data_IF_745281390659
#
_entry.id   IF_745281390659
#
_cell.length_a   1.000
_cell.length_b   1.000
_cell.length_c   1.000
_cell.angle_alpha   90.00
_cell.angle_beta   90.00
_cell.angle_gamma   90.00
#
_symmetry.space_group_name_H-M   'P 1'
#
loop_
_entity.id
_entity.type
_entity.pdbx_description
1 polymer ?
#
# COMPACT_ATOMS: atom_id res chain seq x y z
N UNK A 1 37.13 76.44 62.67
CA UNK A 1 38.55 77.38 62.70
C UNK A 1 39.34 76.06 62.02
N UNK A 2 39.23 76.06 61.13
CA UNK A 2 39.84 77.06 59.89
C UNK A 2 41.41 76.75 59.69
N UNK A 3 41.68 76.81 58.12
CA UNK A 3 43.18 77.29 57.51
C UNK A 3 44.01 75.76 57.73
N UNK A 4 44.56 75.68 56.75
CA UNK A 4 45.04 75.88 55.44
C UNK A 4 45.51 74.97 54.62
N UNK A 5 45.66 74.92 53.29
CA UNK A 5 46.09 74.94 51.97
C UNK A 5 47.18 73.11 51.83
N UNK A 6 47.45 72.96 50.73
CA UNK A 6 47.88 73.32 50.21
C UNK A 6 47.23 72.24 48.52
N UNK A 7 46.96 73.25 47.34
CA UNK A 7 46.72 72.45 45.78
C UNK A 7 47.65 71.83 44.98
N UNK A 8 47.15 71.07 43.89
CA UNK A 8 47.75 70.90 42.90
C UNK A 8 46.43 70.59 42.33
N UNK A 9 46.71 70.81 40.57
CA UNK A 9 45.38 71.03 39.47
C UNK A 9 45.69 70.20 38.56
N UNK A 10 44.56 69.51 37.79
CA UNK A 10 44.23 69.49 36.85
C UNK A 10 45.01 68.09 35.92
N UNK A 11 44.20 67.57 34.93
CA UNK A 11 43.02 67.77 33.80
C UNK A 11 42.46 66.92 33.55
N UNK A 12 40.47 66.97 33.34
CA UNK A 12 39.75 65.69 32.52
C UNK A 12 40.66 65.90 30.70
N UNK A 13 39.99 65.15 30.04
CA UNK A 13 38.73 65.11 29.04
C UNK A 13 37.99 64.36 28.58
N UNK A 14 36.85 65.22 28.42
CA UNK A 14 35.45 64.23 28.05
C UNK A 14 35.59 63.06 26.96
N UNK A 15 34.05 62.33 26.98
CA UNK A 15 33.40 61.64 26.50
C UNK A 15 33.79 62.32 24.67
N UNK A 16 33.97 60.80 24.05
CA UNK A 16 33.53 60.96 22.52
C UNK A 16 32.90 60.01 22.59
N UNK A 17 31.51 60.29 21.68
CA UNK A 17 30.68 59.51 20.97
C UNK A 17 31.02 58.89 19.90
N UNK A 18 31.05 57.14 19.20
CA UNK A 18 31.27 57.17 18.00
C UNK A 18 30.07 56.35 17.73
N UNK A 19 29.37 57.33 16.41
CA UNK A 19 28.43 56.36 15.59
C UNK A 19 28.81 55.01 14.62
N UNK A 20 27.79 54.52 14.69
CA UNK A 20 27.65 52.94 13.91
C UNK A 20 27.13 53.22 12.43
N UNK A 21 27.99 53.26 11.39
CA UNK A 21 27.55 53.05 10.32
C UNK A 21 27.10 51.79 9.56
N UNK A 22 26.09 51.30 8.84
CA UNK A 22 25.62 50.45 8.89
C UNK A 22 26.17 49.78 7.37
N UNK A 23 26.42 48.39 7.37
CA UNK A 23 26.90 47.35 6.52
C UNK A 23 26.13 47.43 4.83
N UNK A 24 26.72 47.86 3.65
CA UNK A 24 26.20 47.94 2.42
C UNK A 24 25.98 46.62 2.15
N UNK A 25 24.96 45.95 1.54
CA UNK A 25 24.63 44.34 1.13
C UNK A 25 25.62 44.26 0.03
N UNK A 26 26.33 43.21 -0.50
CA UNK A 26 27.11 42.83 -1.58
C UNK A 26 25.98 42.18 -2.34
N UNK A 27 26.50 43.04 -3.82
CA UNK A 27 25.67 42.38 -4.89
C UNK A 27 25.95 41.20 -5.93
N UNK A 28 25.10 40.68 -5.86
CA UNK A 28 25.45 39.30 -6.60
C UNK A 28 26.13 39.25 -8.07
N UNK A 29 27.85 38.54 -8.06
CA UNK A 29 28.43 38.41 -9.70
C UNK A 29 27.82 37.49 -10.44
N UNK A 30 27.84 38.46 -11.45
CA UNK A 30 27.00 37.45 -12.83
C UNK A 30 28.11 36.11 -13.13
N UNK A 31 27.30 35.17 -13.16
CA UNK A 31 28.50 33.55 -13.74
C UNK A 31 28.36 33.95 -15.09
N UNK A 32 29.48 33.82 -15.38
CA UNK A 32 30.32 33.60 -16.84
C UNK A 32 29.61 32.07 -17.25
N UNK A 33 29.30 32.10 -18.42
CA UNK A 33 29.01 30.12 -18.77
C UNK A 33 29.92 29.37 -18.89
N UNK A 34 30.40 28.05 -18.10
CA UNK A 34 31.11 27.15 -18.08
C UNK A 34 30.85 25.97 -18.95
N UNK A 35 31.43 26.13 -19.99
CA UNK A 35 31.11 24.98 -21.63
C UNK A 35 31.23 24.08 -20.54
N UNK A 36 30.14 22.92 -20.28
CA UNK A 36 30.07 22.00 -20.00
C UNK A 36 30.02 21.13 -20.99
N UNK A 37 31.54 19.91 -21.05
CA UNK A 37 31.80 18.80 -21.92
C UNK A 37 31.29 17.75 -21.41
N UNK A 38 30.34 17.51 -22.62
CA UNK A 38 29.72 16.12 -22.17
C UNK A 38 30.45 15.14 -22.47
N UNK A 39 31.54 14.34 -21.55
CA UNK A 39 32.19 12.77 -21.42
C UNK A 39 31.16 11.82 -21.89
N UNK A 40 30.69 11.35 -22.62
CA UNK A 40 29.62 10.36 -22.92
C UNK A 40 30.30 8.68 -22.36
N UNK A 41 30.65 8.37 -21.17
CA UNK A 41 31.46 7.30 -20.83
C UNK A 41 29.97 6.28 -21.47
N UNK A 42 30.67 5.77 -22.59
CA UNK A 42 29.93 3.85 -23.25
C UNK A 42 30.25 3.14 -22.64
N UNK A 43 29.79 2.53 -21.58
CA UNK A 43 30.38 1.13 -21.44
C UNK A 43 29.83 0.04 -22.79
N UNK A 44 30.83 -0.23 -23.50
CA UNK A 44 30.98 -1.65 -24.45
C UNK A 44 30.49 -2.18 -23.73
N UNK A 45 29.31 -3.30 -23.95
CA UNK A 45 29.07 -4.78 -23.76
C UNK A 45 29.35 -5.08 -25.43
N UNK A 46 30.64 -6.22 -24.87
CA UNK A 46 31.03 -7.04 -25.96
C UNK A 46 30.55 -8.41 -26.31
N UNK A 47 29.42 -8.75 -27.18
CA UNK A 47 28.75 -9.51 -27.49
C UNK A 47 29.96 -10.09 -28.45
N UNK A 48 30.27 -11.16 -28.80
CA UNK A 48 30.91 -11.85 -29.96
C UNK A 48 29.58 -12.46 -30.50
N UNK A 49 30.18 -12.07 -32.22
CA UNK A 49 29.32 -12.79 -33.09
C UNK A 49 29.73 -12.22 -34.35
N UNK A 50 30.45 -13.26 -35.52
CA UNK A 50 31.12 -12.69 -36.58
C UNK A 50 29.82 -12.66 -37.73
N UNK A 51 30.53 -11.89 -39.05
CA UNK A 51 29.15 -11.45 -39.22
C UNK A 51 28.76 -12.48 -40.60
N UNK A 52 28.10 -13.08 -41.49
CA UNK A 52 27.88 -13.10 -42.48
C UNK A 52 26.83 -12.30 -43.46
N UNK A 53 27.19 -12.17 -44.72
CA UNK A 53 26.47 -11.01 -45.67
C UNK A 53 24.67 -11.29 -45.85
N UNK A 54 24.28 -10.02 -46.43
CA UNK A 54 22.90 -10.14 -47.03
C UNK A 54 22.89 -10.15 -48.41
N UNK A 55 21.78 -10.82 -48.86
CA UNK A 55 21.07 -10.63 -50.43
C UNK A 55 21.83 -9.79 -51.53
N UNK A 56 20.99 -9.45 -52.68
CA UNK A 56 19.76 -9.89 -52.76
C UNK A 56 19.23 -10.62 -54.21
N UNK A 57 17.99 -11.04 -54.98
CA UNK A 57 17.43 -10.34 -56.09
C UNK A 57 15.69 -10.79 -56.14
N UNK A 58 14.78 -9.42 -56.54
CA UNK A 58 13.42 -9.70 -57.01
C UNK A 58 12.97 -10.58 -58.23
N UNK A 59 11.68 -11.22 -58.43
CA UNK A 59 11.24 -11.10 -59.18
C UNK A 59 10.02 -11.63 -59.14
N UNK A 60 8.56 -11.20 -59.86
CA UNK A 60 7.08 -10.87 -59.09
C UNK A 60 6.64 -11.65 -60.21
N UNK A 61 5.05 -12.60 -59.74
CA UNK A 61 3.96 -12.63 -60.82
C UNK A 61 3.68 -13.45 -61.72
N UNK A 62 2.73 -14.07 -62.42
CA UNK A 62 1.22 -14.27 -61.27
C UNK A 62 0.50 -15.51 -61.52
N UNK A 63 -0.76 -15.42 -60.81
CA UNK A 63 -1.89 -15.73 -60.55
C UNK A 63 -2.60 -16.99 -61.58
N UNK A 64 -3.42 -17.31 -60.07
CA UNK A 64 -4.70 -18.26 -61.06
C UNK A 64 -5.76 -18.26 -59.90
N UNK A 65 -7.13 -17.93 -59.80
CA UNK A 65 -7.52 -17.69 -59.50
C UNK A 65 -8.51 -18.55 -58.99
N UNK A 66 -9.38 -19.02 -58.12
CA UNK A 66 -10.43 -20.36 -57.76
C UNK A 66 -11.68 -19.61 -56.61
N UNK A 67 -12.53 -19.32 -56.87
CA UNK A 67 -13.85 -19.03 -55.69
C UNK A 67 -14.55 -20.37 -55.07
N UNK A 68 -15.09 -19.57 -53.91
CA UNK A 68 -16.16 -20.12 -53.50
C UNK A 68 -16.47 -20.30 -52.06
N UNK A 69 -16.15 -19.56 -50.98
CA UNK A 69 -17.24 -19.58 -49.77
C UNK A 69 -17.73 -21.08 -49.27
N UNK A 70 -18.73 -20.70 -47.92
CA UNK A 70 -18.39 -21.42 -46.47
C UNK A 70 -19.38 -22.90 -46.18
N UNK A 71 -18.89 -23.42 -45.10
CA UNK A 71 -20.21 -23.53 -44.05
C UNK A 71 -19.48 -24.44 -42.62
N UNK A 72 -20.54 -23.98 -42.38
CA UNK A 72 -19.97 -24.41 -40.31
C UNK A 72 -21.03 -25.67 -40.29
N UNK A 73 -20.31 -26.44 -39.36
CA UNK A 73 -20.72 -27.15 -38.21
C UNK A 73 -20.33 -27.44 -36.89
N UNK A 74 -21.66 -27.44 -35.72
CA UNK A 74 -21.31 -27.36 -34.67
C UNK A 74 -21.60 -29.14 -34.01
N UNK A 75 -20.91 -28.78 -32.86
CA UNK A 75 -21.31 -30.53 -31.75
C UNK A 75 -20.02 -31.55 -32.21
N UNK A 76 -19.29 -31.58 -30.78
CA UNK A 76 -18.61 -32.51 -30.32
C UNK A 76 -18.66 -32.86 -28.53
N UNK A 77 -20.14 -33.17 -28.31
CA UNK A 77 -20.61 -33.79 -27.09
C UNK A 77 -20.04 -35.46 -27.02
N UNK A 78 -19.00 -35.54 -26.39
CA UNK A 78 -18.43 -36.73 -26.05
C UNK A 78 -19.26 -37.61 -24.59
N UNK A 79 -20.56 -38.28 -25.20
CA UNK A 79 -21.81 -38.95 -24.59
C UNK A 79 -21.42 -39.95 -23.79
N UNK A 80 -20.93 -40.36 -22.18
CA UNK A 80 -20.54 -41.70 -21.39
C UNK A 80 -21.83 -42.56 -21.07
N UNK A 81 -21.78 -43.65 -21.82
CA UNK A 81 -22.50 -44.80 -21.37
C UNK A 81 -22.71 -44.96 -20.12
N UNK A 82 -23.74 -45.91 -19.24
CA UNK A 82 -23.45 -45.91 -17.83
C UNK A 82 -23.12 -47.30 -17.70
N UNK A 83 -22.96 -47.89 -16.61
CA UNK A 83 -22.62 -49.03 -16.40
C UNK A 83 -21.88 -49.14 -14.45
N UNK A 84 -23.29 -49.86 -14.14
CA UNK A 84 -23.20 -49.89 -12.58
C UNK A 84 -22.09 -50.38 -11.25
N UNK A 85 -22.06 -50.06 -10.69
CA UNK A 85 -22.39 -50.73 -9.15
C UNK A 85 -21.88 -50.36 -8.19
N UNK A 86 -22.92 -49.83 -7.05
CA UNK A 86 -22.58 -49.08 -6.09
C UNK A 86 -21.74 -50.12 -5.09
N UNK A 87 -20.58 -49.71 -4.46
CA UNK A 87 -19.95 -50.33 -3.45
C UNK A 87 -19.82 -49.62 -2.02
N UNK A 88 -20.27 -49.64 -1.30
CA UNK A 88 -20.64 -48.84 0.27
C UNK A 88 -18.92 -48.78 0.77
N UNK A 89 -18.25 -47.84 1.07
CA UNK A 89 -17.00 -47.75 2.27
C UNK A 89 -17.28 -48.37 3.56
N UNK A 90 -16.55 -49.06 4.14
CA UNK A 90 -16.85 -49.36 5.25
C UNK A 90 -16.44 -48.39 6.35
N UNK A 91 -17.32 -48.46 7.42
CA UNK A 91 -17.11 -47.58 8.79
C UNK A 91 -16.11 -47.96 9.29
N UNK A 92 -15.12 -46.85 9.56
CA UNK A 92 -14.17 -46.86 10.23
C UNK A 92 -13.11 -45.68 10.72
N UNK A 93 -13.44 -45.29 11.82
CA UNK A 93 -12.74 -44.36 12.51
C UNK A 93 -12.08 -42.81 12.28
N UNK A 94 -12.66 -41.81 12.72
CA UNK A 94 -12.33 -41.26 13.71
C UNK A 94 -11.46 -40.14 13.41
N UNK A 95 -10.16 -40.45 12.65
CA UNK A 95 -9.32 -38.95 12.24
C UNK A 95 -9.74 -38.54 10.84
N UNK A 96 -10.11 -36.91 11.12
CA UNK A 96 -10.41 -36.35 9.99
C UNK A 96 -9.29 -35.58 8.73
N UNK A 97 -9.38 -36.35 7.74
CA UNK A 97 -8.36 -36.65 6.80
C UNK A 97 -8.63 -35.33 5.75
N UNK A 98 -8.02 -34.35 6.79
CA UNK A 98 -8.16 -32.82 6.60
C UNK A 98 -7.32 -32.85 5.09
N UNK A 99 -7.42 -32.62 4.10
CA UNK A 99 -6.75 -32.08 2.80
C UNK A 99 -5.58 -31.12 3.06
N UNK A 100 -4.36 -31.78 2.63
CA UNK A 100 -3.07 -31.26 3.05
C UNK A 100 -3.12 -29.99 2.81
N UNK A 101 -3.26 -29.07 1.63
CA UNK A 101 -3.90 -27.43 0.93
C UNK A 101 -4.89 -26.69 2.49
N UNK A 102 -5.09 -27.63 2.85
CA UNK A 102 -6.09 -26.55 3.99
C UNK A 102 -5.48 -26.91 5.40
N UNK A 103 -4.61 -27.57 5.29
CA UNK A 103 -3.57 -27.54 6.91
C UNK A 103 -2.98 -26.70 6.74
N UNK A 104 -2.37 -26.27 5.55
CA UNK A 104 -1.24 -25.54 5.13
C UNK A 104 -1.74 -23.59 5.24
N UNK A 105 -3.10 -23.74 4.68
CA UNK A 105 -3.73 -22.57 4.49
C UNK A 105 -4.02 -21.84 5.82
N UNK A 106 -4.28 -22.95 6.94
CA UNK A 106 -5.12 -22.90 8.07
C UNK A 106 -3.50 -21.98 9.07
N UNK A 107 -2.25 -22.70 9.23
CA UNK A 107 -1.45 -22.32 9.73
C UNK A 107 -0.79 -20.83 8.63
N UNK A 108 -0.70 -20.67 7.65
CA UNK A 108 -0.41 -19.84 7.01
C UNK A 108 -1.24 -18.53 7.18
N UNK A 109 -2.42 -19.01 7.87
CA UNK A 109 -3.15 -17.31 7.70
C UNK A 109 -3.43 -17.24 9.48
N UNK A 110 -2.79 -18.20 9.86
CA UNK A 110 -2.88 -17.89 11.61
C UNK A 110 -1.33 -16.83 11.80
N UNK A 111 -0.14 -17.37 10.87
CA UNK A 111 1.09 -16.74 11.26
C UNK A 111 1.10 -15.20 10.44
N UNK A 112 -0.26 -14.86 9.55
CA UNK A 112 -0.80 -13.48 8.55
C UNK A 112 -1.03 -13.44 10.18
N UNK A 113 -1.87 -13.67 10.88
CA UNK A 113 -3.17 -12.85 11.80
C UNK A 113 -1.99 -12.35 12.64
N UNK A 114 -1.03 -13.33 13.57
CA UNK A 114 0.11 -13.26 14.35
C UNK A 114 1.36 -11.62 13.98
N UNK A 115 1.51 -12.16 12.59
CA UNK A 115 2.15 -10.52 12.03
C UNK A 115 1.69 -9.94 12.41
N UNK A 116 0.12 -10.00 11.50
CA UNK A 116 -0.88 -8.29 11.60
C UNK A 116 -1.01 -7.77 12.57
N UNK A 117 -0.99 -8.22 13.92
CA UNK A 117 -1.19 -7.85 15.31
C UNK A 117 -0.30 -7.19 16.09
N UNK A 118 1.25 -8.24 15.57
CA UNK A 118 2.98 -7.90 15.83
C UNK A 118 2.72 -6.27 15.37
N UNK A 119 2.69 -6.32 14.17
CA UNK A 119 3.01 -4.86 13.11
C UNK A 119 2.45 -4.03 14.24
N UNK A 120 0.68 -3.99 14.08
CA UNK A 120 0.16 -2.79 15.43
C UNK A 120 0.91 -2.56 16.73
N UNK A 121 1.37 -3.68 17.13
CA UNK A 121 1.93 -3.29 18.85
C UNK A 121 3.64 -2.52 18.64
N UNK A 122 3.78 -3.00 17.65
CA UNK A 122 5.32 -2.75 17.07
C UNK A 122 5.03 -1.19 17.23
N UNK A 123 4.25 -0.84 15.66
CA UNK A 123 4.10 0.98 15.60
C UNK A 123 3.35 1.57 16.66
N UNK A 124 2.79 0.78 17.75
CA UNK A 124 2.12 1.61 19.27
C UNK A 124 3.40 1.52 20.02
N UNK A 125 4.41 0.72 20.21
CA UNK A 125 5.39 0.74 21.02
C UNK A 125 6.22 1.65 20.15
N UNK A 126 6.67 2.00 18.93
CA UNK A 126 7.30 2.86 18.25
C UNK A 126 6.84 4.12 18.28
N UNK A 127 5.91 4.82 18.48
CA UNK A 127 5.42 5.92 18.39
C UNK A 127 5.31 6.00 20.40
N UNK A 128 4.98 5.29 20.87
CA UNK A 128 4.54 5.75 22.93
C UNK A 128 6.08 5.71 23.26
N UNK A 129 6.83 5.23 22.94
CA UNK A 129 8.42 4.92 23.63
C UNK A 129 9.58 6.10 22.82
N UNK A 130 8.94 6.45 21.27
CA UNK A 130 10.51 7.38 20.50
C UNK A 130 9.24 8.09 20.12
N UNK A 131 8.41 8.81 19.99
CA UNK A 131 7.77 10.13 19.23
C UNK A 131 6.66 10.52 20.11
N UNK A 132 6.93 10.38 21.58
CA UNK A 132 6.04 11.11 22.91
C UNK A 132 4.91 10.73 22.86
N UNK A 133 4.16 9.38 22.04
CA UNK A 133 2.92 8.76 22.25
C UNK A 133 1.59 9.57 21.22
N UNK A 134 0.21 10.23 21.43
CA UNK A 134 -0.23 10.42 21.14
C UNK A 134 -1.44 11.78 21.37
N UNK A 135 -1.63 12.76 20.82
CA UNK A 135 -2.04 13.92 21.27
C UNK A 135 -2.85 15.03 20.23
N UNK A 136 -4.15 15.50 20.37
CA UNK A 136 -4.89 16.06 19.74
C UNK A 136 -3.94 17.69 19.00
N UNK A 137 -4.98 18.32 18.34
CA UNK A 137 -4.26 19.72 17.50
C UNK A 137 -3.84 20.77 18.62
N UNK A 138 -3.33 20.70 20.34
CA UNK A 138 -2.79 21.08 20.55
C UNK A 138 -1.56 21.29 20.55
N UNK A 139 -1.02 19.60 19.77
CA UNK A 139 0.60 19.54 20.20
C UNK A 139 0.18 18.97 18.41
N UNK A 140 0.89 19.56 17.33
CA UNK A 140 0.78 18.90 15.87
C UNK A 140 1.78 18.29 15.87
N UNK A 141 2.81 18.21 16.16
CA UNK A 141 3.30 17.41 16.00
C UNK A 141 3.81 15.63 16.63
N UNK A 142 3.13 15.67 17.75
CA UNK A 142 2.21 14.68 18.08
C UNK A 142 1.37 13.92 17.87
N UNK A 143 0.21 14.74 17.60
CA UNK A 143 -1.01 14.50 17.16
C UNK A 143 -0.81 13.32 15.34
N UNK A 144 0.72 13.82 14.94
CA UNK A 144 0.97 12.84 13.38
C UNK A 144 1.07 11.87 13.65
N UNK A 145 1.10 11.14 15.00
CA UNK A 145 1.60 9.82 15.53
C UNK A 145 0.36 9.00 15.31
N UNK A 146 -0.90 9.61 15.37
CA UNK A 146 -2.24 8.44 14.97
C UNK A 146 -1.99 8.53 13.34
N UNK A 147 -1.50 9.22 12.57
CA UNK A 147 -1.50 8.57 11.14
C UNK A 147 -0.77 7.31 10.92
N UNK A 148 0.85 6.57 11.16
CA UNK A 148 0.85 5.54 11.13
C UNK A 148 0.16 4.85 12.08
N UNK A 149 -0.16 4.90 13.13
CA UNK A 149 -0.85 4.02 13.71
C UNK A 149 -2.55 3.24 13.33
N UNK A 150 -3.21 4.58 12.80
CA UNK A 150 -4.42 4.20 12.34
C UNK A 150 -4.21 3.59 10.87
N UNK A 151 -3.65 4.35 9.65
CA UNK A 151 -2.92 3.53 8.65
C UNK A 151 -2.30 1.82 8.79
N UNK A 152 -1.93 1.71 9.94
CA UNK A 152 -1.89 0.51 10.21
C UNK A 152 -2.54 -0.82 10.22
N UNK A 153 -3.33 -0.21 11.14
CA UNK A 153 -4.23 -0.80 11.50
C UNK A 153 -5.56 -1.57 10.39
N UNK A 154 -6.46 -0.07 10.01
CA UNK A 154 -6.90 0.59 8.49
C UNK A 154 -6.89 -0.08 7.81
N UNK A 155 -5.47 0.75 7.26
CA UNK A 155 -5.49 0.69 5.29
C UNK A 155 -4.24 -0.92 5.65
N UNK A 156 -3.73 -1.08 6.30
CA UNK A 156 -3.00 -2.61 6.14
C UNK A 156 -4.02 -3.71 6.91
N UNK A 157 -3.71 -3.73 8.34
CA UNK A 157 -4.48 -4.91 8.63
C UNK A 157 -5.69 -5.65 8.70
N UNK A 158 -6.70 -4.14 8.76
CA UNK A 158 -7.97 -4.68 8.56
C UNK A 158 -8.45 -5.20 7.01
N UNK A 159 -7.74 -4.03 5.99
CA UNK A 159 -7.84 -4.37 4.68
C UNK A 159 -7.39 -5.44 4.06
N UNK A 160 -6.05 -6.24 4.61
CA UNK A 160 -5.43 -7.49 4.21
C UNK A 160 -6.28 -8.62 5.03
N UNK A 161 -7.03 -8.19 6.28
CA UNK A 161 -8.30 -9.43 6.74
C UNK A 161 -9.35 -9.36 5.85
N UNK A 162 -9.53 -8.17 5.26
CA UNK A 162 -11.26 -7.92 4.29
C UNK A 162 -11.01 -8.47 2.93
N UNK A 163 -9.73 -8.66 2.36
CA UNK A 163 -9.41 -9.54 1.45
C UNK A 163 -9.83 -10.99 1.53
N UNK A 164 -9.07 -11.49 1.95
CA UNK A 164 -9.17 -13.15 2.96
C UNK A 164 -10.21 -13.46 3.43
N UNK A 165 -11.39 -12.09 3.86
CA UNK A 165 -12.33 -12.97 4.58
C UNK A 165 -13.51 -13.92 3.47
N UNK A 166 -13.08 -14.44 2.57
CA UNK A 166 -13.77 -15.21 1.73
C UNK A 166 -13.35 -16.59 2.16
N UNK A 167 -11.66 -16.86 2.27
CA UNK A 167 -10.91 -18.20 2.39
C UNK A 167 -11.16 -18.19 3.61
N UNK A 168 -10.88 -17.53 4.78
CA UNK A 168 -10.81 -17.58 6.28
C UNK A 168 -11.64 -18.26 6.93
N UNK A 169 -13.51 -17.70 6.13
CA UNK A 169 -14.78 -18.55 6.74
C UNK A 169 -15.03 -19.22 5.58
N UNK A 170 -14.61 -19.79 4.88
CA UNK A 170 -15.04 -20.60 3.87
C UNK A 170 -15.97 -21.38 3.90
N UNK A 171 -16.14 -21.50 5.45
CA UNK A 171 -18.15 -22.44 5.11
C UNK A 171 -19.25 -21.75 5.58
N UNK A 172 -18.86 -20.57 5.88
CA UNK A 172 -19.76 -19.65 6.13
C UNK A 172 -20.59 -19.01 5.27
N UNK A 173 -22.23 -18.58 5.12
CA UNK A 173 -22.91 -18.27 4.39
C UNK A 173 -22.34 -16.91 3.57
N UNK A 174 -23.11 -17.02 1.93
CA UNK A 174 -22.14 -16.07 1.42
C UNK A 174 -22.55 -14.80 1.58
N UNK A 175 -23.81 -14.54 2.04
CA UNK A 175 -24.52 -13.18 2.58
C UNK A 175 -23.96 -12.06 3.31
N UNK A 176 -23.37 -13.21 4.80
CA UNK A 176 -23.03 -13.42 5.79
C UNK A 176 -21.17 -12.29 5.18
N UNK A 177 -20.73 -13.40 4.56
CA UNK A 177 -19.19 -12.72 3.95
C UNK A 177 -19.26 -11.46 3.47
N UNK A 178 -20.28 -11.68 2.45
CA UNK A 178 -20.88 -9.79 1.76
C UNK A 178 -20.80 -9.02 2.48
N UNK A 179 -21.21 -9.20 3.63
CA UNK A 179 -21.87 -8.25 5.02
C UNK A 179 -20.70 -7.66 5.78
N UNK A 180 -19.51 -9.12 6.02
CA UNK A 180 -18.45 -8.85 7.00
C UNK A 180 -17.22 -8.03 5.71
N UNK A 181 -17.54 -8.85 4.71
CA UNK A 181 -15.97 -8.13 3.73
C UNK A 181 -16.25 -6.44 3.73
N UNK A 182 -17.23 -5.59 3.55
CA UNK A 182 -18.16 -4.39 3.63
C UNK A 182 -18.11 -3.83 4.66
N UNK A 183 -18.38 -4.62 6.02
CA UNK A 183 -18.22 -3.90 7.10
C UNK A 183 -17.05 -3.11 7.62
N UNK A 184 -15.63 -4.49 7.04
CA UNK A 184 -14.46 -4.34 7.63
C UNK A 184 -13.40 -3.39 6.62
N UNK A 185 -14.04 -3.29 5.69
CA UNK A 185 -13.50 -2.45 4.90
C UNK A 185 -13.88 -0.82 4.95
N UNK A 186 -15.59 -0.56 5.58
CA UNK A 186 -16.02 0.39 6.01
C UNK A 186 -14.87 0.86 7.49
N UNK A 187 -15.13 -0.07 8.18
CA UNK A 187 -14.06 0.35 9.46
C UNK A 187 -13.15 0.66 9.24
N UNK A 188 -11.88 0.03 8.21
CA UNK A 188 -10.64 0.53 7.36
C UNK A 188 -10.60 2.13 6.92
N UNK A 189 -12.04 2.14 6.27
CA UNK A 189 -12.33 3.53 5.49
C UNK A 189 -12.38 4.84 6.73
N UNK A 190 -13.16 5.09 7.37
CA UNK A 190 -13.17 5.51 9.05
C UNK A 190 -12.08 5.69 9.68
N UNK A 191 -11.01 4.57 10.22
CA UNK A 191 -10.00 5.15 10.25
C UNK A 191 -9.14 5.40 9.24
N UNK A 192 -8.82 5.24 8.31
CA UNK A 192 -7.78 5.78 7.33
C UNK A 192 -8.54 7.54 6.97
N UNK A 193 -9.72 8.06 6.78
CA UNK A 193 -9.81 9.34 6.80
C UNK A 193 -9.70 10.12 7.96
N UNK A 194 -9.78 9.16 8.99
CA UNK A 194 -8.95 10.49 10.81
C UNK A 194 -7.69 10.33 10.21
N UNK A 195 -6.91 9.55 10.20
CA UNK A 195 -5.08 8.87 10.07
C UNK A 195 -4.89 9.96 8.86
N UNK A 196 -6.00 10.52 8.14
CA UNK A 196 -5.30 11.56 6.80
C UNK A 196 -5.55 13.02 7.30
N UNK A 197 -7.16 13.12 8.30
CA UNK A 197 -7.20 14.25 8.94
C UNK A 197 -5.84 14.91 9.71
N UNK A 198 -5.40 13.92 10.36
CA UNK A 198 -4.20 14.27 11.55
C UNK A 198 -2.99 15.01 11.02
N UNK A 199 -2.61 13.86 9.63
CA UNK A 199 -1.48 14.75 8.96
C UNK A 199 -1.53 15.77 8.18
N UNK A 200 -2.89 16.45 8.06
CA UNK A 200 -3.02 17.46 7.51
C UNK A 200 -3.41 18.34 8.41
N UNK A 201 -3.53 18.18 9.54
CA UNK A 201 -3.86 19.20 10.50
C UNK A 201 -2.23 19.30 11.51
N UNK A 202 -1.58 18.51 11.50
CA UNK A 202 -0.34 18.11 11.93
C UNK A 202 0.34 19.71 11.20
N UNK A 203 0.14 19.26 9.83
CA UNK A 203 1.08 19.77 8.86
C UNK A 203 0.82 21.57 8.63
N UNK A 204 -0.88 21.53 8.87
CA UNK A 204 -1.48 23.11 8.55
C UNK A 204 -0.71 23.79 9.91
N UNK A 205 -1.16 23.59 11.26
CA UNK A 205 -1.45 23.45 12.33
C UNK A 205 -0.16 23.60 12.54
N UNK A 206 1.18 23.76 12.16
CA UNK A 206 3.15 23.74 12.88
C UNK A 206 3.07 25.28 12.53
N UNK A 207 4.35 25.83 13.32
CA UNK A 207 4.25 26.82 12.82
C UNK A 207 5.88 27.23 12.52
N UNK A 208 6.21 27.74 11.99
CA UNK A 208 5.64 27.71 10.51
C UNK A 208 4.68 26.67 9.69
N UNK A 209 3.54 26.70 9.04
CA UNK A 209 2.93 25.55 8.61
C UNK A 209 4.32 25.08 7.44
N UNK A 210 4.01 23.17 7.60
CA UNK A 210 4.42 22.42 6.78
C UNK A 210 3.72 22.56 5.22
N UNK A 211 4.55 22.19 4.12
CA UNK A 211 3.52 22.40 3.09
C UNK A 211 3.23 20.51 2.82
N UNK A 212 1.91 20.35 2.20
CA UNK A 212 1.09 18.82 2.68
C UNK A 212 1.41 18.52 0.54
N UNK A 213 0.89 17.86 0.32
CA UNK A 213 1.16 16.89 -1.14
C UNK A 213 2.31 16.93 -1.74
N UNK A 214 3.70 16.99 -1.84
CA UNK A 214 4.97 16.82 -2.08
C UNK A 214 5.48 15.93 -2.57
N UNK A 215 5.32 15.19 -1.15
CA UNK A 215 6.15 13.55 -1.06
C UNK A 215 5.69 12.78 -2.66
N UNK A 216 6.24 11.69 -2.84
CA UNK A 216 6.02 10.37 -3.40
C UNK A 216 5.17 9.68 -3.03
N UNK A 217 5.30 9.92 -1.22
CA UNK A 217 4.73 8.85 0.04
C UNK A 217 3.40 9.23 -0.55
N UNK A 218 3.21 10.54 -0.51
CA UNK A 218 1.72 11.33 -0.22
C UNK A 218 1.20 11.21 -1.12
N UNK A 219 1.58 10.99 -2.58
CA UNK A 219 1.17 11.00 -3.87
C UNK A 219 0.52 9.42 -4.03
N UNK A 220 1.50 8.74 -3.93
CA UNK A 220 1.18 6.93 -4.00
C UNK A 220 -0.11 6.91 -3.23
N UNK A 221 0.10 7.33 -1.42
CA UNK A 221 -1.00 7.07 -0.57
C UNK A 221 -1.97 7.53 -0.64
N UNK A 222 -2.75 9.03 -0.88
CA UNK A 222 -3.61 9.39 -1.46
C UNK A 222 -4.05 8.74 -2.99
N UNK A 223 -3.72 8.58 -3.72
CA UNK A 223 -3.92 7.28 -4.97
C UNK A 223 -4.48 6.17 -4.48
N UNK A 224 -3.71 5.59 -3.38
CA UNK A 224 -4.15 4.03 -2.89
C UNK A 224 -5.25 4.51 -2.04
N UNK A 225 -5.99 5.65 -1.27
CA UNK A 225 -7.09 5.86 -0.66
C UNK A 225 -8.64 5.90 -1.96
N UNK A 226 -7.99 6.54 -2.74
CA UNK A 226 -8.67 6.73 -4.02
C UNK A 226 -9.50 5.76 -4.24
N UNK A 227 -8.25 4.63 -5.19
CA UNK A 227 -8.34 3.57 -5.77
C UNK A 227 -9.40 2.73 -4.27
N UNK A 228 -9.40 2.76 -3.42
CA UNK A 228 -10.03 2.17 -2.16
C UNK A 228 -11.24 2.33 -2.23
N UNK A 229 -11.15 3.40 -2.00
CA UNK A 229 -12.82 4.80 -1.77
C UNK A 229 -13.93 4.16 -3.26
N UNK A 230 -13.02 4.18 -4.17
CA UNK A 230 -14.03 3.71 -5.62
C UNK A 230 -14.26 2.18 -5.51
N UNK A 231 -13.08 0.75 -5.56
CA UNK A 231 -13.33 -0.25 -5.21
C UNK A 231 -14.39 -0.33 -4.22
N UNK A 232 -14.25 0.63 -2.94
CA UNK A 232 -15.55 -0.01 -1.85
C UNK A 232 -17.03 0.27 -2.60
N UNK A 233 -17.24 1.69 -3.19
CA UNK A 233 -18.45 2.34 -4.02
C UNK A 233 -18.85 1.17 -5.11
N UNK A 234 -18.42 1.16 -5.73
CA UNK A 234 -18.48 -0.11 -7.39
C UNK A 234 -18.34 -1.54 -6.35
N UNK A 235 -17.86 -2.02 -5.73
CA UNK A 235 -17.88 -3.39 -4.82
C UNK A 235 -19.27 -3.14 -4.21
N UNK A 236 -19.59 -2.15 -3.24
CA UNK A 236 -21.06 -2.21 -2.31
C UNK A 236 -22.22 -2.25 -4.12
N UNK A 237 -22.22 -1.35 -4.58
CA UNK A 237 -23.12 -1.02 -5.83
C UNK A 237 -23.54 -2.60 -6.80
N UNK A 238 -22.29 -3.23 -6.98
CA UNK A 238 -22.43 -4.36 -7.35
C UNK A 238 -22.62 -5.71 -7.35
N UNK A 239 -22.22 -5.69 -5.76
CA UNK A 239 -22.20 -7.13 -5.34
C UNK A 239 -22.79 -6.84 -3.85
N UNK A 240 -23.95 -6.36 -3.29
CA UNK A 240 -24.37 -6.10 -2.47
C UNK A 240 -25.94 -5.14 -2.41
N UNK A 241 -25.71 -3.80 -2.66
CA UNK A 241 -27.24 -3.33 -2.77
C UNK A 241 -27.14 -2.04 -3.71
N UNK A 242 -27.71 -1.77 -4.67
CA UNK A 242 -28.84 -2.33 -4.78
C UNK A 242 -28.31 -3.65 -6.08
N UNK A 243 -27.38 -3.99 -6.08
CA UNK A 243 -26.67 -4.89 -6.72
C UNK A 243 -27.36 -5.10 -8.20
N UNK A 244 -25.81 -5.15 -9.03
CA UNK A 244 -26.00 -4.79 -10.57
C UNK A 244 -26.97 -6.32 -11.32
N UNK A 245 -27.50 -6.37 -12.54
CA UNK A 245 -27.60 -7.63 -12.90
C UNK A 245 -26.56 -8.43 -13.65
N UNK A 246 -26.67 -9.83 -13.54
CA UNK A 246 -25.23 -10.61 -13.85
C UNK A 246 -24.25 -10.47 -14.22
N UNK A 247 -24.41 -9.65 -16.03
CA UNK A 247 -23.80 -9.51 -16.70
C UNK A 247 -22.68 -8.89 -16.20
N UNK A 248 -23.31 -7.54 -15.79
CA UNK A 248 -22.36 -6.83 -15.30
C UNK A 248 -21.78 -6.98 -13.65
N UNK A 249 -21.97 -8.31 -13.16
CA UNK A 249 -21.44 -8.44 -12.29
C UNK A 249 -19.96 -9.35 -12.51
N UNK A 250 -20.29 -10.52 -13.40
CA UNK A 250 -19.36 -10.88 -14.12
C UNK A 250 -18.05 -9.85 -14.50
N UNK A 251 -18.49 -9.03 -15.03
CA UNK A 251 -17.28 -8.21 -15.79
C UNK A 251 -16.70 -7.49 -14.98
N UNK A 252 -17.72 -7.45 -13.91
CA UNK A 252 -16.77 -6.18 -12.75
C UNK A 252 -16.23 -6.97 -11.83
N UNK A 253 -16.30 -8.46 -11.66
CA UNK A 253 -15.45 -9.47 -10.66
C UNK A 253 -14.19 -9.18 -11.03
N UNK A 254 -13.34 -9.38 -12.19
CA UNK A 254 -11.85 -9.43 -12.18
C UNK A 254 -11.16 -8.35 -11.77
N UNK A 255 -11.89 -7.34 -12.62
CA UNK A 255 -11.66 -5.59 -11.89
C UNK A 255 -11.78 -5.57 -10.64
N UNK A 256 -12.60 -5.98 -9.74
CA UNK A 256 -12.78 -5.66 -8.56
C UNK A 256 -11.82 -7.15 -7.51
N UNK A 257 -11.14 -7.85 -7.72
CA UNK A 257 -10.28 -8.38 -7.52
C UNK A 257 -8.90 -8.11 -7.49
N UNK A 258 -8.78 -7.50 -9.14
CA UNK A 258 -7.19 -7.01 -9.47
C UNK A 258 -6.86 -5.87 -8.84
N UNK A 259 -8.15 -4.35 -8.79
CA UNK A 259 -7.63 -3.29 -8.22
C UNK A 259 -8.18 -3.51 -6.69
N UNK A 260 -8.15 -4.21 -6.25
CA UNK A 260 -8.36 -4.66 -5.10
C UNK A 260 -7.63 -5.33 -4.39
N UNK A 261 -6.55 -6.21 -5.02
CA UNK A 261 -4.86 -6.50 -4.54
C UNK A 261 -4.20 -5.01 -4.98
N UNK A 262 -4.16 -4.49 -5.90
CA UNK A 262 -3.57 -3.71 -6.75
C UNK A 262 -3.42 -2.36 -5.53
N UNK A 263 -4.51 -2.42 -4.93
CA UNK A 263 -4.75 -0.76 -3.79
C UNK A 263 -4.07 -1.35 -2.40
N UNK A 264 -4.19 -2.52 -2.12
CA UNK A 264 -3.53 -3.23 -1.20
C UNK A 264 -2.01 -3.10 -1.30
N UNK A 265 -1.40 -3.37 -2.47
CA UNK A 265 -0.20 -3.52 -2.64
C UNK A 265 0.23 -2.26 -2.89
N UNK A 266 0.00 -1.64 -3.39
CA UNK A 266 0.31 -0.12 -3.00
C UNK A 266 0.04 0.86 -1.73
N UNK A 267 -1.17 0.09 -0.75
CA UNK A 267 -1.13 0.77 0.47
C UNK A 267 0.29 0.48 1.27
N UNK A 268 1.02 -1.01 1.08
CA UNK A 268 2.08 -1.40 1.42
C UNK A 268 3.17 -0.74 1.21
N UNK A 269 3.59 -0.52 -0.46
CA UNK A 269 4.31 0.97 -0.72
C UNK A 269 4.30 1.41 -0.19
N UNK A 270 3.75 2.32 -0.19
CA UNK A 270 3.20 3.90 0.52
C UNK A 270 3.39 3.63 2.27
N UNK A 271 2.95 2.80 2.62
CA UNK A 271 3.70 2.21 4.14
C UNK A 271 4.97 1.78 4.52
N UNK A 272 5.87 1.69 3.54
CA UNK A 272 7.13 1.69 3.39
C UNK A 272 7.91 3.01 3.51
N UNK A 273 7.33 3.49 2.25
CA UNK A 273 8.09 4.62 2.04
C UNK A 273 7.54 6.44 3.16
N UNK A 274 6.52 6.10 3.41
CA UNK A 274 6.34 6.56 5.02
C UNK A 274 6.92 6.25 6.55
N UNK A 275 7.30 5.28 6.49
CA UNK A 275 7.73 4.59 7.55
C UNK A 275 9.36 5.32 7.21
N UNK A 276 9.59 5.06 6.18
CA UNK A 276 10.80 5.71 5.88
C UNK A 276 11.10 6.85 5.21
N UNK A 277 10.62 8.31 5.52
CA UNK A 277 10.50 9.41 5.58
C UNK A 277 10.62 10.10 6.66
N UNK A 278 9.44 9.55 7.75
CA UNK A 278 9.36 9.37 9.23
C UNK A 278 11.13 9.43 10.28
N UNK A 279 11.08 8.04 9.55
CA UNK A 279 12.49 7.50 10.32
C UNK A 279 13.52 8.88 10.09
N UNK A 280 14.07 8.94 8.84
CA UNK A 280 14.94 10.18 8.67
C UNK A 280 14.25 11.42 9.06
N UNK A 281 12.89 12.16 8.90
CA UNK A 281 12.91 13.03 9.21
C UNK A 281 13.17 13.27 11.30
N UNK A 282 12.48 11.94 11.93
CA UNK A 282 12.08 12.33 13.44
C UNK A 282 13.46 12.08 14.10
N UNK A 283 14.04 10.98 13.57
CA UNK A 283 15.33 9.80 14.32
C UNK A 283 16.59 11.09 14.21
N UNK A 284 16.92 12.17 14.42
CA UNK A 284 18.46 13.01 14.17
C UNK A 284 19.29 12.48 15.22
N UNK A 285 18.72 12.04 16.70
CA UNK A 285 19.61 12.57 17.55
C UNK A 285 19.72 11.20 18.74
N UNK A 286 20.33 9.81 18.36
CA UNK A 286 21.54 9.95 17.22
C UNK A 286 21.25 9.71 15.70
N UNK A 287 21.67 9.81 15.19
CA UNK A 287 21.35 9.66 13.57
C UNK A 287 21.04 8.63 13.00
N UNK A 288 19.56 8.77 12.67
CA UNK A 288 19.02 7.21 11.78
C UNK A 288 20.41 6.28 11.40
N UNK A 289 21.02 6.79 10.89
CA UNK A 289 22.13 5.95 9.97
C UNK A 289 23.37 5.03 11.08
N UNK A 290 23.26 5.29 12.11
CA UNK A 290 24.16 4.84 13.55
C UNK A 290 22.71 3.61 13.90
N UNK A 291 21.84 3.28 13.00
CA UNK A 291 20.72 2.28 13.64
C UNK A 291 20.58 2.41 14.67
N UNK A 292 19.73 3.42 15.03
CA UNK A 292 19.69 3.44 16.84
C UNK A 292 18.64 2.79 17.07
N UNK A 293 17.69 1.92 18.54
CA UNK A 293 16.95 1.57 18.85
C UNK A 293 15.56 1.79 18.29
N UNK A 294 14.64 3.26 18.07
CA UNK A 294 14.04 3.34 16.95
C UNK A 294 13.97 3.47 15.42
N UNK A 295 15.21 3.57 15.27
CA UNK A 295 15.41 3.30 13.44
C UNK A 295 15.63 1.80 13.39
N UNK A 296 16.19 0.54 14.24
CA UNK A 296 15.48 -0.82 14.35
C UNK A 296 14.11 -1.11 14.41
N UNK A 297 13.32 -0.63 14.87
CA UNK A 297 12.02 -0.95 15.28
C UNK A 297 11.48 -0.58 13.93
N UNK A 298 11.75 0.96 13.39
CA UNK A 298 11.27 1.12 12.53
C UNK A 298 11.59 0.52 10.96
N UNK A 299 12.55 -0.45 10.90
CA UNK A 299 12.79 -0.92 9.81
C UNK A 299 12.45 -2.43 10.34
N UNK A 300 12.31 -2.92 11.44
CA UNK A 300 11.76 -4.18 11.49
C UNK A 300 10.23 -3.99 11.36
N UNK A 301 9.10 -2.98 11.28
CA UNK A 301 7.83 -3.08 10.73
C UNK A 301 8.27 -2.60 9.52
N UNK A 302 8.52 -2.12 9.14
CA UNK A 302 8.51 -2.23 7.55
C UNK A 302 8.85 -3.46 6.39
N UNK A 303 9.65 -4.38 7.56
CA UNK A 303 10.05 -5.36 7.12
C UNK A 303 8.24 -6.55 7.14
N UNK A 304 7.91 -6.78 8.57
CA UNK A 304 7.01 -6.81 8.53
C UNK A 304 5.52 -6.68 7.83
N UNK A 305 5.51 -5.51 7.45
CA UNK A 305 4.40 -4.75 6.35
C UNK A 305 4.87 -5.51 4.93
N UNK A 306 6.09 -5.24 4.22
CA UNK A 306 5.89 -6.76 3.19
C UNK A 306 5.71 -8.28 3.06
N UNK A 307 6.34 -8.47 4.66
CA UNK A 307 5.95 -10.10 5.08
C UNK A 307 4.52 -10.60 5.20
N UNK A 308 3.56 -9.23 5.90
CA UNK A 308 2.44 -9.41 5.98
C UNK A 308 1.52 -9.16 4.51
N UNK A 309 1.91 -8.32 3.32
CA UNK A 309 1.76 -8.23 2.56
C UNK A 309 1.84 -9.09 1.58
N UNK A 310 3.07 -9.83 1.43
CA UNK A 310 3.22 -10.88 0.59
C UNK A 310 2.24 -12.35 1.18
N UNK A 311 1.87 -12.59 2.56
CA UNK A 311 1.13 -13.68 2.78
C UNK A 311 -0.17 -13.51 2.41
N UNK A 312 -0.91 -11.93 2.51
CA UNK A 312 -1.82 -12.19 2.33
C UNK A 312 -2.52 -12.53 0.72
N UNK A 313 -1.40 -11.88 0.02
CA UNK A 313 -1.32 -12.04 -1.59
C UNK A 313 -1.54 -13.31 -1.80
N UNK A 314 -0.50 -13.79 -1.35
CA UNK A 314 -0.30 -15.18 -1.67
C UNK A 314 -1.68 -15.85 -1.26
N UNK A 315 -1.82 -15.64 -0.14
CA UNK A 315 -3.32 -16.73 0.63
C UNK A 315 -4.11 -16.17 -0.30
N UNK A 316 -4.65 -14.80 -0.83
CA UNK A 316 -5.73 -14.04 -1.88
C UNK A 316 -5.70 -14.81 -3.33
N UNK A 317 -4.46 -15.26 -4.10
CA UNK A 317 -4.28 -15.67 -4.96
C UNK A 317 -4.03 -17.06 -5.20
N UNK A 318 -3.90 -18.12 -4.26
CA UNK A 318 -3.97 -19.46 -4.39
C UNK A 318 -5.04 -20.43 -4.76
N UNK A 319 -4.83 -20.41 -5.88
CA UNK A 319 -6.64 -21.00 -6.49
C UNK A 319 -7.22 -22.15 -5.68
N UNK A 320 -6.19 -23.30 -5.00
CA UNK A 320 -6.85 -24.08 -3.90
C UNK A 320 -7.72 -23.73 -2.51
N UNK A 321 -6.95 -22.69 -2.23
CA UNK A 321 -7.72 -21.63 -1.11
C UNK A 321 -8.97 -20.85 -1.35
N UNK A 322 -9.31 -20.96 -2.94
CA UNK A 322 -10.95 -20.19 -3.29
C UNK A 322 -11.95 -20.90 -2.87
N UNK A 323 -12.66 -20.35 -1.84
CA UNK A 323 -14.56 -20.71 -1.85
C UNK A 323 -14.65 -21.41 -2.55
N UNK A 324 -15.26 -22.68 -2.20
CA UNK A 324 -15.98 -23.33 -3.05
C UNK A 324 -17.73 -23.41 -2.85
N UNK A 325 -18.66 -22.89 -3.85
CA UNK A 325 -20.11 -22.79 -3.29
C UNK A 325 -20.37 -23.97 -2.75
N UNK A 326 -20.93 -23.67 -1.04
CA UNK A 326 -21.80 -24.34 -0.42
C UNK A 326 -23.49 -24.72 -0.89
N UNK A 327 -24.15 -25.92 -0.48
CA UNK A 327 -25.61 -26.50 -0.84
C UNK A 327 -26.17 -25.26 -0.59
N UNK A 328 -26.39 -24.71 0.50
CA UNK A 328 -27.15 -23.67 0.51
C UNK A 328 -26.85 -22.59 -0.35
N UNK A 329 -25.64 -21.86 -0.89
CA UNK A 329 -25.62 -20.72 -1.69
C UNK A 329 -26.30 -21.78 -3.17
N UNK A 330 -26.54 -22.66 -3.80
CA UNK A 330 -27.56 -23.18 -4.80
C UNK A 330 -28.94 -23.32 -4.44
N UNK A 331 -29.06 -23.22 -2.88
CA UNK A 331 -31.14 -23.64 -3.08
C UNK A 331 -31.54 -22.26 -3.07
N UNK A 332 -30.70 -21.31 -2.71
CA UNK A 332 -31.19 -19.58 -3.29
C UNK A 332 -30.72 -19.73 -5.13
N UNK A 333 -30.18 -19.87 -5.61
CA UNK A 333 -30.30 -19.63 -7.23
C UNK A 333 -31.35 -20.78 -7.67
N UNK A 334 -31.94 -21.70 -7.44
CA UNK A 334 -32.96 -22.67 -7.56
C UNK A 334 -34.27 -21.81 -7.51
N UNK A 335 -34.64 -21.11 -6.48
CA UNK A 335 -35.42 -20.94 -5.77
C UNK A 335 -35.50 -19.17 -6.09
N UNK A 336 -34.42 -18.49 -6.72
CA UNK A 336 -34.65 -17.30 -7.79
C UNK A 336 -35.18 -17.44 -8.94
N UNK A 337 -34.83 -18.35 -8.99
CA UNK A 337 -35.32 -18.96 -10.98
C UNK A 337 -36.48 -19.73 -10.78
N UNK A 338 -37.49 -19.94 -9.61
CA UNK A 338 -38.94 -20.63 -10.01
C UNK A 338 -40.01 -19.61 -9.58
N UNK A 339 -39.22 -18.33 -9.27
CA UNK A 339 -40.09 -16.97 -9.01
C UNK A 339 -39.93 -16.15 -9.96
N UNK A 340 -39.65 -16.54 -11.39
CA UNK A 340 -39.37 -15.59 -12.83
C UNK A 340 -40.88 -16.55 -13.84
#
# INVERSE_FOLDING_TARGET
MSKDTDVEQATKPESGVVQVEPAIPEQPQAAVPTTISTATTVIAVTNGEKPVAATPTTTATPATAEQVQPATTIAGIELATPTAAATSPPTGSGKANMDPALINFKVLYVLTQLCGLTMIVLVATWIGQHFGGLAGTSNPGVEFNWHPLFMTIGFIYLYGNSILIYRGFRTTRKKTLKLTHAGIHMGAFILTVIALKTVFDSHNLANPPIPNMYSLHSWLGLSAVIIFSLQYVAGFVAFLAPGLRENYRIAMMPLHIYFGLFGFVLAIASALMGITEKAIFAIKTPAYSTLPPAGVLANVIGVLYVVFGALVVYLATEPSYKRKPIPEDTALLNSSSANE
#
